data_IF_979680571071
#
_entry.id   IF_979680571071
#
_cell.length_a   1.000
_cell.length_b   1.000
_cell.length_c   1.000
_cell.angle_alpha   90.00
_cell.angle_beta   90.00
_cell.angle_gamma   90.00
#
_symmetry.space_group_name_H-M   'P 1'
#
loop_
_entity.id
_entity.type
_entity.pdbx_description
1 polymer ?
#
# COMPACT_ATOMS: atom_id res chain seq x y z
N UNK A 1 -3.57 4.52 -8.40
CA UNK A 1 -5.34 4.42 -8.33
C UNK A 1 -5.95 4.36 -9.63
N UNK A 2 -6.72 3.99 -9.40
CA UNK A 2 -7.85 2.85 -10.57
C UNK A 2 -9.08 3.80 -10.19
N UNK A 3 -9.45 4.20 -9.38
CA UNK A 3 -11.11 4.87 -9.30
C UNK A 3 -11.06 6.41 -8.90
N UNK A 4 -10.35 7.18 -9.78
CA UNK A 4 -10.06 8.66 -9.56
C UNK A 4 -11.63 9.65 -10.05
N UNK A 5 -12.56 8.54 -10.94
CA UNK A 5 -13.95 9.28 -11.47
C UNK A 5 -14.87 8.81 -10.47
N UNK A 6 -14.42 7.92 -9.27
CA UNK A 6 -15.81 7.83 -8.43
C UNK A 6 -15.96 9.12 -6.71
N UNK A 7 -14.70 9.73 -6.73
CA UNK A 7 -14.76 10.60 -5.95
C UNK A 7 -15.02 12.00 -6.25
N UNK A 8 -15.52 12.97 -4.89
CA UNK A 8 -15.55 14.10 -5.29
C UNK A 8 -14.52 14.97 -5.47
N UNK A 9 -14.42 16.28 -6.17
CA UNK A 9 -13.26 16.83 -6.14
C UNK A 9 -12.55 17.53 -5.48
N UNK A 10 -13.05 17.74 -3.96
CA UNK A 10 -12.53 17.98 -2.70
C UNK A 10 -12.00 16.58 -2.47
N UNK A 11 -12.63 15.91 -2.18
CA UNK A 11 -11.82 14.29 -1.73
C UNK A 11 -10.63 14.17 -2.19
N UNK A 12 -10.53 13.92 -3.85
CA UNK A 12 -9.75 13.71 -4.87
C UNK A 12 -8.54 14.78 -4.41
N UNK A 13 -8.69 16.09 -3.95
CA UNK A 13 -7.32 16.89 -3.92
C UNK A 13 -7.00 16.67 -2.51
N UNK A 14 -7.38 15.71 -1.27
CA UNK A 14 -6.77 15.21 -0.56
C UNK A 14 -6.21 14.01 -0.68
N UNK A 15 -6.91 13.22 -1.16
CA UNK A 15 -6.00 12.34 -1.86
C UNK A 15 -4.65 12.49 -2.40
N UNK A 16 -5.02 13.37 -3.29
CA UNK A 16 -3.58 13.85 -4.14
C UNK A 16 -2.68 14.24 -3.29
N UNK A 17 -3.05 15.18 -1.99
CA UNK A 17 -2.17 15.53 -0.97
C UNK A 17 -0.82 14.27 -0.18
N UNK A 18 -2.17 13.35 -0.05
CA UNK A 18 -1.61 12.50 1.23
C UNK A 18 -0.57 11.38 0.15
N UNK A 19 -0.90 11.02 -1.24
CA UNK A 19 -0.30 10.45 -2.27
C UNK A 19 1.20 11.00 -2.65
N UNK A 20 0.96 12.42 -2.73
CA UNK A 20 2.41 13.33 -3.07
C UNK A 20 3.48 12.85 -1.58
N UNK A 21 2.88 12.83 -0.28
CA UNK A 21 3.53 12.42 0.61
C UNK A 21 4.15 11.11 0.46
N UNK A 22 3.30 10.05 0.07
CA UNK A 22 4.00 8.39 -0.29
C UNK A 22 4.94 8.93 -1.51
N UNK A 23 5.08 9.91 -2.71
CA UNK A 23 5.80 9.99 -3.49
C UNK A 23 7.19 10.37 -2.83
N UNK A 24 7.38 11.61 -2.03
CA UNK A 24 8.58 11.99 -1.39
C UNK A 24 9.35 11.11 -0.12
N UNK A 25 8.62 10.42 0.10
CA UNK A 25 8.54 9.15 1.10
C UNK A 25 10.00 7.93 -0.30
N UNK A 26 9.71 8.36 -1.23
CA UNK A 26 10.24 7.21 -2.21
C UNK A 26 9.26 6.27 -2.94
N UNK A 27 8.32 5.66 -2.90
CA UNK A 27 7.21 5.01 -3.66
C UNK A 27 6.99 5.45 -4.88
N UNK A 28 6.65 4.91 -5.66
CA UNK A 28 6.38 4.95 -7.08
C UNK A 28 4.62 5.02 -7.01
N UNK A 29 4.22 6.34 -7.83
CA UNK A 29 2.87 6.65 -7.27
C UNK A 29 2.45 7.02 -8.62
N UNK A 30 1.48 5.91 -9.12
CA UNK A 30 0.63 6.52 -10.40
C UNK A 30 -1.11 6.52 -9.78
N UNK A 31 -1.23 7.98 -10.28
CA UNK A 31 -2.14 8.53 -9.82
C UNK A 31 -3.46 9.28 -10.73
N UNK A 32 -3.94 8.92 -11.90
CA UNK A 32 -3.86 9.43 -13.29
C UNK A 32 -5.06 10.80 -12.64
N UNK A 33 -5.39 11.62 -13.59
CA UNK A 33 -6.55 12.48 -13.78
C UNK A 33 -8.09 11.72 -13.89
N UNK A 34 -7.62 11.14 -15.33
CA UNK A 34 -8.88 10.05 -15.45
C UNK A 34 -8.70 8.52 -15.37
N UNK A 35 -9.52 7.55 -14.84
CA UNK A 35 -9.22 6.32 -14.62
C UNK A 35 -8.48 5.53 -16.06
N UNK A 36 -7.67 5.00 -16.18
CA UNK A 36 -6.77 4.37 -17.22
C UNK A 36 -6.69 5.08 -18.05
N UNK A 37 -5.98 6.30 -17.81
CA UNK A 37 -5.09 7.10 -18.73
C UNK A 37 -4.08 6.90 -18.82
N UNK A 38 -4.23 6.30 -20.71
CA UNK A 38 -2.77 5.39 -21.66
C UNK A 38 -1.55 5.74 -21.18
N UNK A 39 -1.03 7.32 -21.09
CA UNK A 39 0.10 7.64 -20.58
C UNK A 39 0.41 7.14 -19.27
N UNK A 40 -0.25 7.24 -18.22
CA UNK A 40 -0.19 6.48 -16.72
C UNK A 40 -0.39 4.35 -17.12
N UNK A 41 -1.18 4.13 -17.98
CA UNK A 41 -0.54 2.66 -17.66
C UNK A 41 0.73 2.29 -18.52
N UNK A 42 1.22 3.19 -19.66
CA UNK A 42 2.26 2.84 -20.08
C UNK A 42 3.18 2.56 -19.08
N UNK A 43 3.35 3.59 -18.44
CA UNK A 43 3.99 3.75 -16.88
C UNK A 43 4.34 2.68 -16.03
N UNK A 44 2.78 2.60 -15.65
CA UNK A 44 2.24 1.23 -14.64
C UNK A 44 3.21 0.36 -15.32
N UNK A 45 3.35 -0.13 -16.78
CA UNK A 45 3.47 -1.55 -17.51
C UNK A 45 4.81 -1.24 -17.24
N UNK A 46 5.35 -0.24 -17.40
CA UNK A 46 7.47 0.13 -17.46
C UNK A 46 7.75 -0.49 -16.23
N UNK A 47 7.14 -0.16 -15.62
CA UNK A 47 7.59 0.16 -13.94
C UNK A 47 7.81 -1.75 -13.39
N UNK A 48 6.72 -2.22 -14.68
CA UNK A 48 7.03 -3.71 -13.75
C UNK A 48 7.49 -5.29 -14.55
N UNK A 49 7.58 -4.37 -16.23
CA UNK A 49 8.06 -5.03 -17.11
C UNK A 49 9.53 -6.11 -16.99
N UNK A 50 9.19 -7.76 -17.09
CA UNK A 50 10.37 -8.44 -17.00
C UNK A 50 10.35 -8.63 -15.49
N UNK A 51 9.53 -8.42 -15.00
CA UNK A 51 9.52 -9.14 -13.32
C UNK A 51 8.18 -9.92 -12.94
N UNK A 52 8.28 -10.78 -12.23
CA UNK A 52 7.45 -11.23 -11.32
C UNK A 52 6.59 -10.28 -10.59
N UNK A 53 5.04 -10.03 -10.81
CA UNK A 53 4.57 -8.63 -9.88
C UNK A 53 3.05 -9.31 -9.60
N UNK A 54 2.67 -8.71 -8.53
CA UNK A 54 1.42 -9.31 -7.74
C UNK A 54 0.78 -8.10 -7.28
N UNK A 55 -0.41 -8.03 -7.87
CA UNK A 55 -1.39 -7.35 -7.42
C UNK A 55 -2.23 -6.69 -6.41
N UNK A 56 -2.28 -6.72 -5.07
CA UNK A 56 -2.52 -6.53 -4.15
C UNK A 56 -3.57 -5.58 -3.65
N UNK A 57 -4.31 -5.69 -2.68
CA UNK A 57 -5.02 -4.83 -2.23
C UNK A 57 -6.43 -5.57 -1.79
N UNK A 58 -7.64 -4.26 -1.17
CA UNK A 58 -8.75 -4.62 -0.85
C UNK A 58 -9.66 -5.04 -1.99
N UNK A 59 -10.76 -5.92 -1.61
CA UNK A 59 -11.87 -6.57 -2.51
C UNK A 59 -12.23 -5.30 -3.18
N UNK A 60 -12.71 -4.98 -4.43
CA UNK A 60 -12.86 -3.79 -5.19
C UNK A 60 -12.29 -2.68 -5.29
N UNK A 61 -10.92 -2.77 -4.56
CA UNK A 61 -9.98 -1.88 -5.59
C UNK A 61 -9.53 -1.58 -6.64
N UNK A 62 -10.69 -2.76 -7.76
CA UNK A 62 -10.13 -2.57 -9.23
C UNK A 62 -8.97 -3.09 -9.43
N UNK A 63 -8.48 -4.26 -8.97
CA UNK A 63 -7.51 -5.01 -9.49
C UNK A 63 -7.86 -5.17 -10.77
N UNK A 64 -8.78 -6.36 -11.03
CA UNK A 64 -8.87 -7.03 -11.95
C UNK A 64 -9.52 -6.09 -13.52
N UNK A 65 -9.92 -5.04 -12.84
CA UNK A 65 -10.48 -4.00 -13.92
C UNK A 65 -9.12 -3.53 -14.39
N UNK A 66 -7.56 -3.09 -13.81
CA UNK A 66 -6.21 -2.75 -14.08
C UNK A 66 -5.98 -3.45 -15.03
N UNK A 67 -5.77 -5.06 -14.62
CA UNK A 67 -5.77 -5.96 -15.37
C UNK A 67 -5.80 -6.31 -16.71
N UNK A 68 -7.31 -5.97 -16.59
CA UNK A 68 -8.07 -6.11 -18.10
C UNK A 68 -7.35 -4.94 -18.89
N UNK A 69 -7.37 -3.76 -18.52
CA UNK A 69 -6.51 -2.61 -18.91
C UNK A 69 -4.94 -2.52 -19.26
N UNK A 70 -4.25 -3.65 -18.83
CA UNK A 70 -2.99 -3.58 -18.83
C UNK A 70 -2.73 -5.02 -19.76
N UNK A 71 -3.10 -6.33 -19.64
CA UNK A 71 -3.00 -7.46 -20.42
C UNK A 71 -4.26 -7.50 -21.48
N UNK A 72 -3.71 -6.72 -23.02
CA UNK A 72 -5.08 -7.35 -23.85
C UNK A 72 -5.78 -8.85 -23.78
N UNK A 73 -6.95 -8.62 -24.48
CA UNK A 73 -7.20 -9.91 -24.26
C UNK A 73 -7.77 -10.99 -23.26
N UNK A 74 -7.36 -10.79 -21.86
CA UNK A 74 -7.41 -11.28 -20.39
C UNK A 74 -8.70 -11.32 -20.12
N UNK A 75 -9.83 -10.43 -20.38
CA UNK A 75 -11.22 -10.37 -20.27
C UNK A 75 -11.59 -11.56 -19.09
N UNK A 76 -11.15 -10.93 -17.67
CA UNK A 76 -11.36 -11.55 -16.36
C UNK A 76 -12.61 -10.72 -15.88
N UNK A 77 -13.32 -11.58 -15.59
CA UNK A 77 -15.27 -11.40 -15.38
C UNK A 77 -14.73 -10.29 -13.94
N UNK A 78 -15.14 -8.79 -13.97
CA UNK A 78 -15.17 -7.94 -13.46
C UNK A 78 -16.93 -8.11 -13.07
N UNK A 79 -17.22 -8.12 -11.92
CA UNK A 79 -18.38 -7.79 -11.34
C UNK A 79 -18.45 -6.57 -11.22
N UNK A 80 -19.43 -5.38 -11.64
CA UNK A 80 -20.22 -4.37 -11.35
C UNK A 80 -20.54 -4.52 -9.78
N UNK A 81 -20.31 -3.43 -8.54
CA UNK A 81 -19.88 -3.14 -7.69
C UNK A 81 -21.88 -3.51 -6.92
N UNK A 82 -21.99 -4.90 -6.61
CA UNK A 82 -23.25 -5.09 -6.19
C UNK A 82 -23.76 -3.96 -5.03
N UNK A 83 -24.89 -3.36 -4.91
CA UNK A 83 -25.66 -2.57 -4.32
C UNK A 83 -26.23 -2.91 -3.50
N UNK A 84 -26.50 -4.24 -3.13
CA UNK A 84 -27.06 -4.90 -1.76
C UNK A 84 -26.28 -5.42 -0.88
N UNK A 85 -25.08 -5.35 -0.67
CA UNK A 85 -24.32 -5.61 0.33
C UNK A 85 -23.15 -4.89 -0.19
N UNK A 86 -22.94 -3.60 1.61
CA UNK A 86 -21.81 -2.71 1.34
C UNK A 86 -20.39 -3.16 1.64
N UNK A 87 -20.21 -4.42 0.80
CA UNK A 87 -18.96 -4.87 0.11
C UNK A 87 -18.47 -5.50 -0.51
N UNK A 88 -17.55 -5.62 -1.76
CA UNK A 88 -17.83 -5.80 -3.34
C UNK A 88 -17.45 -7.39 -2.86
N UNK A 89 -18.27 -7.91 -4.19
CA UNK A 89 -18.35 -9.34 -4.41
C UNK A 89 -17.14 -9.90 -4.66
N UNK A 90 -16.54 -10.72 -4.34
CA UNK A 90 -15.05 -11.92 -4.54
C UNK A 90 -15.41 -12.44 -5.67
N UNK A 91 -14.68 -11.90 -6.83
CA UNK A 91 -14.44 -12.77 -8.03
C UNK A 91 -13.23 -13.36 -8.49
N UNK A 92 -12.51 -13.31 -8.38
CA UNK A 92 -10.84 -14.24 -8.28
C UNK A 92 -11.02 -14.83 -6.82
N UNK A 93 -10.85 -15.82 -7.22
CA UNK A 93 -11.06 -17.09 -5.95
C UNK A 93 -9.47 -18.04 -6.34
N UNK A 94 -8.76 -17.93 -7.59
CA UNK A 94 -7.91 -18.97 -7.95
C UNK A 94 -6.56 -17.74 -7.68
N UNK A 95 -5.59 -17.83 -7.83
CA UNK A 95 -3.92 -17.14 -8.42
C UNK A 95 -3.67 -17.41 -9.54
N UNK A 96 -3.80 -16.57 -10.52
CA UNK A 96 -3.36 -17.21 -11.79
C UNK A 96 -2.05 -16.14 -12.56
N UNK A 97 -1.40 -16.64 -13.02
CA UNK A 97 -0.73 -16.08 -14.08
C UNK A 97 -0.62 -15.75 -14.86
N UNK A 98 -0.21 -14.26 -15.63
CA UNK A 98 -0.66 -13.61 -16.88
C UNK A 98 0.66 -13.21 -17.61
N UNK A 99 1.14 -13.92 -18.44
CA UNK A 99 2.12 -13.37 -19.36
C UNK A 99 2.07 -11.59 -19.47
N UNK A 100 2.80 -10.57 -19.40
CA UNK A 100 3.23 -9.49 -19.86
C UNK A 100 4.34 -8.99 -20.00
N UNK A 101 4.52 -8.01 -20.96
CA UNK A 101 5.83 -7.30 -21.22
C UNK A 101 7.10 -8.14 -20.65
N UNK A 102 7.45 -9.62 -21.28
CA UNK A 102 8.71 -10.34 -20.84
C UNK A 102 8.30 -10.87 -19.22
N UNK A 103 7.35 -10.03 -18.38
CA UNK A 103 6.95 -10.82 -17.18
C UNK A 103 6.22 -11.44 -17.00
N UNK A 104 5.70 -11.67 -15.97
CA UNK A 104 4.69 -12.36 -15.44
C UNK A 104 3.30 -11.42 -14.17
N UNK A 105 2.68 -11.19 -14.58
CA UNK A 105 1.59 -10.75 -13.37
C UNK A 105 0.76 -11.75 -12.59
N UNK A 106 0.58 -11.59 -11.38
CA UNK A 106 -0.44 -12.28 -10.65
C UNK A 106 -1.47 -11.81 -10.28
N UNK A 107 -2.65 -12.29 -10.38
CA UNK A 107 -4.30 -11.82 -10.03
C UNK A 107 -4.56 -12.32 -8.77
N UNK A 108 -4.57 -11.76 -7.71
CA UNK A 108 -4.68 -12.15 -6.39
C UNK A 108 -6.19 -12.03 -5.72
N UNK A 109 -6.46 -12.57 -5.24
CA UNK A 109 -8.11 -12.39 -4.50
C UNK A 109 -7.73 -11.05 -3.44
N UNK A 110 -9.15 -10.27 -3.12
CA UNK A 110 -8.30 -9.05 -2.63
C UNK A 110 -8.80 -9.86 -1.34
N UNK A 111 -8.24 -8.87 -0.27
CA UNK A 111 -7.98 -8.96 1.48
C UNK A 111 -9.11 -8.23 1.91
N UNK A 112 -9.72 -8.95 2.89
CA UNK A 112 -11.13 -7.70 3.76
C UNK A 112 -10.00 -7.08 5.09
N UNK A 113 -8.90 -8.01 5.89
CA UNK A 113 -8.24 -7.22 6.56
C UNK A 113 -6.84 -7.87 6.15
N UNK A 114 -5.66 -6.87 6.85
CA UNK A 114 -4.65 -7.04 6.64
C UNK A 114 -3.79 -7.33 8.38
N UNK A 115 -3.24 -8.39 8.56
CA UNK A 115 -2.74 -8.59 9.79
C UNK A 115 -1.62 -8.53 9.42
N UNK A 116 -0.33 -8.00 10.45
CA UNK A 116 0.96 -7.53 10.30
C UNK A 116 1.20 -9.04 11.58
N UNK A 117 1.53 -10.46 10.51
CA UNK A 117 2.58 -11.71 10.71
C UNK A 117 3.76 -11.43 10.67
N UNK A 118 4.37 -12.43 12.41
CA UNK A 118 5.63 -12.45 12.21
C UNK A 118 6.67 -11.17 12.26
N UNK A 119 5.73 -9.86 12.63
CA UNK A 119 6.51 -8.66 13.01
C UNK A 119 7.02 -8.21 14.20
N UNK A 120 7.54 -8.00 14.78
CA UNK A 120 8.20 -7.59 15.86
C UNK A 120 8.26 -6.23 16.06
N UNK A 121 8.17 -5.53 17.60
CA UNK A 121 8.25 -4.17 17.37
C UNK A 121 9.29 -3.61 16.88
N UNK A 122 10.76 -3.84 17.16
CA UNK A 122 11.79 -4.11 16.76
C UNK A 122 12.27 -3.85 15.25
N UNK A 123 11.13 -4.86 14.52
CA UNK A 123 11.06 -5.00 12.99
C UNK A 123 10.19 -3.80 12.63
N UNK A 124 9.04 -3.20 13.04
CA UNK A 124 8.61 -2.36 12.88
C UNK A 124 9.04 -1.16 12.61
N UNK A 125 10.17 -0.73 13.43
CA UNK A 125 10.19 0.84 13.57
C UNK A 125 10.85 1.06 12.54
N UNK A 126 11.76 0.03 12.04
CA UNK A 126 12.54 -0.16 10.61
C UNK A 126 11.43 -0.28 9.27
N UNK A 127 10.64 -0.66 9.30
CA UNK A 127 9.42 -0.84 8.34
C UNK A 127 8.70 0.32 7.72
N UNK A 128 9.47 1.82 7.97
CA UNK A 128 8.81 3.10 7.82
C UNK A 128 9.66 3.70 7.16
N UNK A 129 10.10 3.71 5.37
CA UNK A 129 11.52 4.19 4.83
C UNK A 129 12.00 5.34 5.34
N UNK A 130 10.72 6.05 5.61
CA UNK A 130 11.49 7.35 6.78
C UNK A 130 11.90 7.44 8.04
N UNK A 131 11.32 6.91 8.81
CA UNK A 131 11.69 6.73 9.73
C UNK A 131 13.06 5.88 9.77
N UNK A 132 13.33 5.04 9.28
CA UNK A 132 14.50 4.01 8.86
C UNK A 132 16.03 4.95 8.53
N UNK A 133 15.51 6.15 7.63
CA UNK A 133 16.06 7.23 6.90
C UNK A 133 16.79 7.73 8.30
N UNK A 134 15.99 8.22 9.27
CA UNK A 134 16.40 9.21 10.79
C UNK A 134 16.69 8.44 11.56
N UNK A 135 16.65 6.83 11.33
CA UNK A 135 17.03 6.48 13.15
C UNK A 135 18.10 6.44 13.50
N UNK A 136 18.98 6.56 12.26
CA UNK A 136 20.76 7.10 12.93
C UNK A 136 20.86 8.30 13.34
N UNK A 137 19.91 9.00 13.60
CA UNK A 137 20.25 10.53 14.07
C UNK A 137 19.13 10.36 15.41
N UNK A 138 18.79 9.73 15.97
CA UNK A 138 18.11 9.32 17.28
C UNK A 138 19.59 9.53 18.45
N UNK A 139 19.17 9.77 19.33
CA UNK A 139 20.50 9.66 20.03
C UNK A 139 20.46 7.96 20.84
N UNK A 140 19.76 7.15 20.51
CA UNK A 140 19.66 5.49 20.94
C UNK A 140 19.60 4.60 19.66
N UNK A 141 20.13 3.98 19.73
CA UNK A 141 20.61 3.04 18.79
C UNK A 141 19.24 1.91 19.31
N UNK A 142 18.30 1.87 19.95
CA UNK A 142 17.34 0.99 19.85
C UNK A 142 15.82 1.84 20.12
N UNK A 143 16.16 3.16 19.28
CA UNK A 143 14.43 4.15 19.89
C UNK A 143 13.38 3.71 18.76
N UNK A 144 12.61 3.47 19.97
CA UNK A 144 11.06 3.14 19.19
C UNK A 144 10.26 4.26 18.98
N UNK A 145 11.08 5.63 19.07
CA UNK A 145 9.98 6.39 18.38
C UNK A 145 8.92 7.05 19.05
N UNK A 146 8.71 6.37 20.31
CA UNK A 146 7.38 6.62 20.46
C UNK A 146 7.94 8.03 22.13
N UNK A 147 8.39 7.25 23.21
CA UNK A 147 8.42 8.28 24.20
C UNK A 147 10.07 9.01 24.66
N UNK A 148 11.39 8.17 23.56
CA UNK A 148 12.46 8.55 23.89
C UNK A 148 12.97 9.96 23.88
N UNK A 149 13.49 10.34 24.65
CA UNK A 149 14.12 11.89 24.47
C UNK A 149 14.87 11.83 23.05
N UNK A 150 15.24 13.22 22.53
CA UNK A 150 15.97 13.40 21.60
C UNK A 150 16.14 12.50 20.88
N UNK A 151 14.64 12.06 19.68
CA UNK A 151 14.15 10.88 18.74
C UNK A 151 14.16 12.06 17.65
N UNK A 152 15.12 11.52 16.51
CA UNK A 152 15.27 12.22 15.21
C UNK A 152 13.99 12.32 14.48
N UNK A 153 13.38 11.11 14.66
CA UNK A 153 12.20 10.76 14.05
C UNK A 153 10.52 11.33 14.62
N UNK A 154 11.04 12.06 16.09
CA UNK A 154 9.56 12.95 16.16
C UNK A 154 10.11 14.69 16.15
N UNK A 155 11.12 14.83 16.09
CA UNK A 155 11.65 15.98 15.64
C UNK A 155 11.00 16.30 14.11
N UNK A 156 11.47 15.41 13.40
CA UNK A 156 10.95 15.21 11.55
C UNK A 156 9.02 15.46 11.51
N UNK A 157 8.67 14.81 12.74
CA UNK A 157 7.28 14.93 13.12
C UNK A 157 7.08 16.05 12.99
N UNK A 158 7.42 16.77 13.99
CA UNK A 158 6.89 18.14 14.77
C UNK A 158 7.35 18.96 13.85
N UNK A 159 8.38 19.01 12.85
CA UNK A 159 8.73 19.61 11.70
C UNK A 159 8.11 19.98 10.42
N UNK A 160 7.02 18.78 10.61
CA UNK A 160 6.20 18.47 9.18
C UNK A 160 7.04 17.44 8.18
N UNK A 161 8.15 17.30 8.09
CA UNK A 161 8.91 16.04 7.24
C UNK A 161 8.27 15.16 7.20
N UNK A 162 7.62 14.64 7.95
CA UNK A 162 6.78 13.02 8.35
C UNK A 162 5.49 13.52 8.60
N UNK A 163 4.56 12.76 7.55
CA UNK A 163 3.16 12.99 7.77
C UNK A 163 2.76 12.32 8.91
N UNK A 164 1.72 13.23 9.67
CA UNK A 164 0.89 12.87 10.53
C UNK A 164 0.53 11.59 11.04
N UNK A 165 -0.27 11.46 9.46
CA UNK A 165 -1.10 9.96 9.29
C UNK A 165 -0.36 8.82 9.41
N UNK A 166 1.04 8.95 9.10
CA UNK A 166 2.14 7.78 8.86
C UNK A 166 2.84 7.76 10.40
N UNK A 167 2.75 8.65 11.41
CA UNK A 167 2.98 8.33 12.51
C UNK A 167 1.80 7.75 13.41
N UNK A 168 0.63 7.99 12.95
CA UNK A 168 -0.27 7.67 13.46
C UNK A 168 -0.84 5.80 13.44
N UNK A 169 -0.59 5.56 12.13
CA UNK A 169 -0.03 4.36 11.56
C UNK A 169 0.56 3.78 12.82
N UNK A 170 2.03 4.07 12.59
CA UNK A 170 2.91 3.36 12.99
C UNK A 170 2.71 3.14 14.47
N UNK A 171 1.57 4.21 15.59
CA UNK A 171 1.64 3.74 16.79
C UNK A 171 0.50 2.50 16.57
N UNK A 172 -0.38 2.85 15.79
CA UNK A 172 -1.90 1.67 15.69
C UNK A 172 -1.19 0.34 15.85
N UNK A 173 0.14 0.26 14.90
CA UNK A 173 0.73 -1.32 14.27
C UNK A 173 1.37 -1.70 15.82
N UNK A 174 1.96 -0.42 16.05
CA UNK A 174 2.53 -1.45 17.47
C UNK A 174 1.85 -1.71 18.34
N UNK A 175 0.82 -1.15 19.05
CA UNK A 175 -0.56 -1.25 19.64
C UNK A 175 -0.98 -2.79 19.08
N UNK A 176 -1.63 -3.26 18.00
CA UNK A 176 -1.97 -4.20 17.53
C UNK A 176 -0.74 -5.25 17.61
N UNK A 177 0.46 -5.06 17.41
CA UNK A 177 1.30 -6.26 17.98
C UNK A 177 1.71 -6.59 19.11
N UNK A 178 1.61 -5.66 20.59
CA UNK A 178 1.54 -5.57 21.85
C UNK A 178 1.01 -6.25 22.19
N UNK A 179 -0.56 -6.18 21.52
CA UNK A 179 -1.46 -7.15 22.51
C UNK A 179 -1.92 -8.51 21.66
N UNK A 180 -1.14 -9.10 20.74
CA UNK A 180 -0.96 -10.32 20.07
C UNK A 180 0.17 -10.93 21.01
N UNK A 181 -0.51 -12.19 21.69
CA UNK A 181 0.45 -12.95 22.38
C UNK A 181 1.61 -13.70 21.35
N UNK A 182 2.81 -14.18 21.79
CA UNK A 182 4.08 -14.26 21.18
C UNK A 182 3.51 -15.96 20.30
N UNK A 183 4.05 -16.07 19.29
CA UNK A 183 3.68 -17.36 18.91
C UNK A 183 5.20 -17.77 18.69
N UNK A 184 5.34 -18.88 20.05
CA UNK A 184 6.41 -19.37 20.19
C UNK A 184 6.56 -20.32 19.07
N UNK A 185 7.32 -20.79 17.58
CA UNK A 185 7.75 -21.54 16.65
C UNK A 185 8.45 -22.22 17.53
N UNK A 186 7.53 -23.53 17.74
CA UNK A 186 8.57 -24.94 18.49
C UNK A 186 9.46 -25.31 17.27
N UNK A 187 11.12 -25.62 18.11
CA UNK A 187 11.96 -26.17 16.65
C UNK A 187 11.36 -27.80 16.60
#
# INVERSE_FOLDING_TARGET
MTKTDLTKPQRLTKIRQDLAGYTKIGYPVFAPDKPFDPTILAQVQASFADKLTIFTGQTGAGKSTLLNHLVPGLDLATAAISHALNRGRHTTRTTDLYPIHGGLVADTPGFSSLGLLDVTLDDLRDRFPEFAALAPNCKFRGCQHVSEPHCAVKAALAAGDIMQSRYDNYLQFREELSGKRPVYKKK
#
